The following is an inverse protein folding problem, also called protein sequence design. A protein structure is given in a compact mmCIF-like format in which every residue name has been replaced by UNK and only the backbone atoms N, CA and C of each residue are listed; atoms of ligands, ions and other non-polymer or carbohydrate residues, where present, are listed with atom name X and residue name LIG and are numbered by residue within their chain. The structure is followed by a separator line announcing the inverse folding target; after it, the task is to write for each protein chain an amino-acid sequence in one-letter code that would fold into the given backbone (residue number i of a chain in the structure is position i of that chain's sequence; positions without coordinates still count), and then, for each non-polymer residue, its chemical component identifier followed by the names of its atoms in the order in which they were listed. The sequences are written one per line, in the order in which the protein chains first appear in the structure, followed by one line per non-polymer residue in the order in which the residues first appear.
data_IF_308964400160
#
_entry.id   IF_308964400160
#
_cell.length_a   1.000
_cell.length_b   1.000
_cell.length_c   1.000
_cell.angle_alpha   90.00
_cell.angle_beta   90.00
_cell.angle_gamma   90.00
#
_symmetry.space_group_name_H-M   'P 1'
#
loop_
_entity.id
_entity.type
_entity.pdbx_description
1 polymer ?
#
# COMPACT_ATOMS: atom_id res chain seq x y z
N UNK A 1 21.29 -27.23 -11.04
CA UNK A 1 20.55 -26.56 -11.97
C UNK A 1 18.98 -26.20 -11.57
N UNK A 2 19.04 -25.03 -10.84
CA UNK A 2 17.56 -24.76 -10.00
C UNK A 2 16.62 -24.98 -11.32
N UNK A 3 15.88 -25.36 -10.92
CA UNK A 3 14.40 -24.51 -11.92
C UNK A 3 13.86 -23.67 -11.65
N UNK A 4 12.89 -22.79 -12.31
CA UNK A 4 13.07 -21.72 -11.92
C UNK A 4 11.16 -22.32 -11.14
N UNK A 5 11.26 -21.46 -9.86
CA UNK A 5 10.00 -21.29 -9.24
C UNK A 5 9.30 -20.16 -9.47
N UNK A 6 7.84 -20.18 -10.11
CA UNK A 6 6.72 -19.28 -10.23
C UNK A 6 6.12 -19.29 -9.57
N UNK A 7 5.87 -18.07 -8.76
CA UNK A 7 4.58 -17.60 -7.75
C UNK A 7 3.33 -16.69 -8.45
N UNK A 8 2.72 -17.51 -8.27
CA UNK A 8 1.19 -16.80 -8.71
C UNK A 8 0.05 -15.69 -8.11
N UNK A 9 0.87 -14.60 -7.29
CA UNK A 9 0.81 -13.53 -6.77
C UNK A 9 -0.63 -13.77 -6.51
N UNK A 10 -2.17 -13.44 -7.38
CA UNK A 10 -3.07 -13.76 -7.21
C UNK A 10 -3.93 -14.93 -6.63
N UNK A 11 -3.55 -15.81 -6.56
CA UNK A 11 -3.70 -17.35 -5.49
C UNK A 11 -2.78 -17.26 -4.03
N UNK A 12 -1.62 -16.22 -3.59
CA UNK A 12 -1.26 -15.71 -2.46
C UNK A 12 -2.78 -15.18 -1.98
N UNK A 13 -2.80 -16.22 -0.85
CA UNK A 13 -4.22 -15.01 0.19
C UNK A 13 -3.78 -14.49 1.21
N UNK A 14 -2.18 -13.94 0.64
CA UNK A 14 -1.37 -12.44 1.86
C UNK A 14 -1.35 -11.84 0.89
N UNK A 15 -1.65 -12.06 -0.34
CA UNK A 15 -1.37 -10.30 -1.46
C UNK A 15 -2.63 -10.42 -1.81
N UNK A 16 -3.28 -11.64 -2.59
CA UNK A 16 -4.49 -11.40 -3.61
C UNK A 16 -4.59 -11.05 -4.87
N UNK A 17 -3.51 -10.41 -5.03
CA UNK A 17 -2.44 -9.28 -6.22
C UNK A 17 -1.19 -9.49 -6.10
N UNK A 18 -0.66 -9.13 -7.51
CA UNK A 18 1.07 -8.80 -7.48
C UNK A 18 1.12 -6.67 -6.93
N UNK A 19 -0.21 -6.13 -7.07
CA UNK A 19 0.13 -4.58 -7.01
C UNK A 19 -0.98 -4.44 -7.11
N UNK A 20 -1.27 -3.07 -6.97
CA UNK A 20 -2.52 -1.70 -6.97
C UNK A 20 -2.48 -1.58 -8.67
N UNK A 21 -3.63 -1.49 -9.28
CA UNK A 21 -3.75 -0.80 -10.76
C UNK A 21 -5.08 -0.29 -10.76
N UNK A 22 -5.12 1.14 -9.95
CA UNK A 22 -6.63 1.46 -9.64
C UNK A 22 -7.27 1.88 -11.51
N UNK A 23 -8.43 1.61 -11.95
CA UNK A 23 -8.92 1.95 -12.51
C UNK A 23 -9.33 3.65 -12.35
N UNK A 24 -9.81 4.67 -13.64
CA UNK A 24 -10.23 5.82 -13.74
C UNK A 24 -10.97 6.50 -12.56
N UNK A 25 -11.96 5.38 -11.92
CA UNK A 25 -12.44 6.40 -10.70
C UNK A 25 -11.52 5.85 -9.86
N UNK A 26 -11.42 4.47 -9.24
CA UNK A 26 -9.85 4.43 -7.92
C UNK A 26 -9.35 5.50 -7.74
N UNK A 27 -8.91 5.54 -8.93
CA UNK A 27 -7.47 7.11 -8.65
C UNK A 27 -7.80 8.53 -8.03
N UNK A 28 -9.49 8.78 -8.68
CA UNK A 28 -9.82 9.93 -7.86
C UNK A 28 -10.11 9.70 -6.32
N UNK A 29 -10.43 8.25 -6.09
CA UNK A 29 -10.54 8.15 -4.18
C UNK A 29 -9.74 7.69 -3.67
N UNK A 30 -8.00 7.59 -4.21
CA UNK A 30 -7.02 7.16 -3.63
C UNK A 30 -6.79 8.42 -2.63
N UNK A 31 -6.54 9.56 -2.75
CA UNK A 31 -6.82 10.44 -1.53
C UNK A 31 -7.60 10.65 -0.30
N UNK A 32 -8.61 9.51 -0.36
CA UNK A 32 -9.27 9.36 0.79
C UNK A 32 -8.76 8.34 1.50
N UNK A 33 -7.83 7.20 1.26
CA UNK A 33 -7.33 6.21 1.77
C UNK A 33 -5.72 6.56 2.71
N UNK A 34 -5.42 7.85 2.21
CA UNK A 34 -4.03 8.75 2.72
C UNK A 34 -4.98 9.63 3.56
N UNK A 35 -5.86 9.64 4.34
CA UNK A 35 -6.62 10.09 5.45
C UNK A 35 -6.80 9.49 6.70
N UNK A 36 -6.19 9.74 7.73
CA UNK A 36 -6.84 8.96 8.84
C UNK A 36 -7.84 8.18 9.28
N UNK A 37 -8.22 7.00 9.96
CA UNK A 37 -9.66 6.94 10.75
C UNK A 37 -9.32 7.32 12.16
N UNK A 38 -9.38 8.44 12.78
CA UNK A 38 -9.44 8.15 14.05
C UNK A 38 -7.75 8.05 14.33
N UNK A 39 -7.76 7.42 15.27
CA UNK A 39 -6.11 6.68 15.53
C UNK A 39 -5.42 5.72 14.61
N UNK A 40 -6.29 5.45 13.24
CA UNK A 40 -5.78 4.32 12.53
C UNK A 40 -5.07 5.12 11.41
N UNK A 41 -4.21 4.95 10.44
CA UNK A 41 -2.92 5.35 9.77
C UNK A 41 -3.51 4.15 8.76
N UNK A 42 -3.48 4.39 7.89
CA UNK A 42 -3.05 3.44 6.29
C UNK A 42 -1.11 3.64 6.38
N UNK A 43 -0.91 2.49 5.73
CA UNK A 43 0.22 2.40 4.58
C UNK A 43 0.23 1.43 3.51
N UNK A 44 1.24 1.74 2.72
CA UNK A 44 1.71 0.61 2.02
C UNK A 44 1.72 0.87 0.19
N UNK A 45 1.84 0.44 -0.81
CA UNK A 45 2.32 0.65 -2.37
C UNK A 45 0.79 1.65 -2.67
N UNK A 46 -0.43 0.47 -2.32
CA UNK A 46 -1.33 0.83 -2.57
C UNK A 46 -2.27 2.86 -2.56
N UNK A 47 -1.39 3.31 -1.85
CA UNK A 47 -1.89 5.17 -1.70
C UNK A 47 -1.02 5.74 -2.47
N UNK A 48 0.66 5.29 -2.94
CA UNK A 48 1.04 6.03 -3.98
C UNK A 48 0.11 5.65 -5.02
N UNK A 49 -0.53 4.96 -5.46
CA UNK A 49 -1.01 4.34 -6.56
C UNK A 49 -0.45 3.63 -7.90
N UNK A 50 0.87 3.16 -6.94
CA UNK A 50 2.00 2.62 -8.25
C UNK A 50 2.43 1.44 -6.91
N UNK A 51 2.45 0.02 -7.87
CA UNK A 51 3.10 -1.20 -7.29
C UNK A 51 4.42 -1.10 -6.84
N UNK A 52 4.85 0.15 -6.16
CA UNK A 52 6.43 0.08 -6.25
C UNK A 52 6.78 -0.22 -4.74
N UNK A 53 8.21 -0.79 -4.49
CA UNK A 53 8.72 -0.16 -3.09
C UNK A 53 8.86 0.85 -2.39
N UNK A 54 8.95 2.05 -3.60
CA UNK A 54 8.85 3.82 -2.93
C UNK A 54 7.80 3.95 -2.49
N UNK A 55 6.52 3.75 -2.74
CA UNK A 55 5.51 4.37 -2.45
C UNK A 55 4.86 3.64 -1.21
N UNK A 56 5.57 2.34 -0.92
CA UNK A 56 5.13 1.57 0.35
C UNK A 56 6.32 2.18 1.35
N UNK A 57 7.27 2.66 0.99
CA UNK A 57 8.30 2.79 1.94
C UNK A 57 7.99 4.74 2.12
N UNK A 58 7.56 5.36 1.41
CA UNK A 58 7.07 6.53 1.52
C UNK A 58 5.61 6.44 2.53
N UNK A 59 4.55 6.32 2.30
CA UNK A 59 3.72 5.74 3.15
C UNK A 59 3.86 5.66 3.76
N UNK A 60 4.63 4.66 4.35
CA UNK A 60 4.82 3.69 5.79
C UNK A 60 5.58 5.16 6.69
N UNK A 61 6.70 6.23 5.90
CA UNK A 61 7.16 7.19 6.84
C UNK A 61 5.90 8.09 7.19
N UNK A 62 5.04 8.45 6.18
CA UNK A 62 4.18 9.39 6.47
C UNK A 62 3.30 8.41 8.02
N UNK A 63 2.68 7.59 7.47
CA UNK A 63 2.32 6.65 8.73
C UNK A 63 3.01 7.09 10.33
N UNK A 64 4.20 6.40 10.11
CA UNK A 64 5.06 6.70 11.20
C UNK A 64 4.99 8.36 11.70
N UNK A 65 5.47 9.05 10.97
CA UNK A 65 5.65 10.44 11.06
C UNK A 65 4.11 11.15 12.59
N UNK A 66 2.82 10.42 11.48
CA UNK A 66 1.87 10.69 12.03
C UNK A 66 1.40 10.03 13.22
N UNK A 67 1.73 8.65 13.63
CA UNK A 67 1.73 8.04 15.01
C UNK A 67 2.03 8.95 15.73
N UNK A 68 3.04 9.19 15.71
CA UNK A 68 4.50 10.32 16.60
C UNK A 68 3.75 11.27 17.26
N UNK A 69 2.83 12.02 16.17
CA UNK A 69 2.30 13.44 16.81
C UNK A 69 0.66 12.62 16.94
N UNK A 70 0.66 11.48 17.07
CA UNK A 70 -0.69 11.14 17.75
C UNK A 70 -0.55 10.58 19.42
N UNK A 71 0.88 10.80 19.62
CA UNK A 71 1.67 9.79 20.79
C UNK A 71 2.00 10.74 22.16
N UNK A 72 2.41 12.30 21.36
CA UNK A 72 3.60 13.56 21.78
C UNK A 72 4.36 13.12 21.64
#
# INVERSE_FOLDING_TARGET
TGSPQFHHWGLDPLAEGCYTAPDNRAYETLPLLSQPVGRITLAGEHLSGSGTMNGALESGLAAAKRVRRLLG
#
